data_IF_175482222142
#
_entry.id   IF_175482222142
#
_cell.length_a   1.000
_cell.length_b   1.000
_cell.length_c   1.000
_cell.angle_alpha   90.00
_cell.angle_beta   90.00
_cell.angle_gamma   90.00
#
_symmetry.space_group_name_H-M   'P 1'
#
loop_
_entity.id
_entity.type
_entity.pdbx_description
1 polymer ?
#
# COMPACT_ATOMS: atom_id res chain seq x y z
N UNK A 1 -17.59 24.26 -6.06
CA UNK A 1 -16.66 24.15 -7.40
C UNK A 1 -15.11 24.43 -6.53
N UNK A 2 -13.90 24.15 -7.41
CA UNK A 2 -12.60 24.27 -6.94
C UNK A 2 -12.16 25.96 -6.35
N UNK A 3 -11.88 26.01 -5.25
CA UNK A 3 -11.55 27.80 -5.18
C UNK A 3 -10.64 28.41 -6.19
N UNK A 4 -9.86 27.57 -6.53
CA UNK A 4 -8.82 27.95 -7.64
C UNK A 4 -8.20 27.42 -9.01
N UNK A 5 -8.40 27.77 -9.68
CA UNK A 5 -7.47 27.07 -11.30
C UNK A 5 -6.52 26.45 -10.58
N UNK A 6 -6.18 24.62 -11.09
CA UNK A 6 -5.27 24.00 -10.62
C UNK A 6 -3.91 24.01 -11.32
N UNK A 7 -2.93 23.98 -10.71
CA UNK A 7 -1.68 24.49 -10.88
C UNK A 7 -1.32 23.34 -12.37
N UNK A 8 -0.41 24.11 -13.24
CA UNK A 8 -0.07 23.45 -14.27
C UNK A 8 0.62 21.66 -14.32
N UNK A 9 1.60 21.78 -13.22
CA UNK A 9 2.29 20.92 -13.00
C UNK A 9 2.15 20.18 -11.23
N UNK A 10 2.89 18.98 -10.95
CA UNK A 10 2.71 18.70 -9.57
C UNK A 10 1.30 18.01 -9.34
N UNK A 11 1.30 18.04 -7.88
CA UNK A 11 -0.04 17.45 -6.90
C UNK A 11 -0.86 18.48 -6.72
N UNK A 12 -2.13 19.22 -6.86
CA UNK A 12 -2.63 19.80 -6.77
C UNK A 12 -3.65 19.44 -5.25
N UNK A 13 -3.93 20.17 -3.98
CA UNK A 13 -4.74 20.18 -2.90
C UNK A 13 -5.66 20.49 -3.62
N UNK A 14 -7.22 19.93 -3.16
CA UNK A 14 -8.31 21.27 -3.52
C UNK A 14 -9.29 20.54 -2.33
N UNK A 15 -9.52 22.12 -1.76
CA UNK A 15 -10.59 21.83 -0.66
C UNK A 15 -11.66 22.07 -1.33
N UNK A 16 -12.82 21.33 -1.30
CA UNK A 16 -14.18 21.78 -1.43
C UNK A 16 -14.81 22.89 -0.99
N UNK A 17 -15.36 23.94 -1.76
CA UNK A 17 -16.32 24.98 -0.74
C UNK A 17 -17.55 24.83 -1.36
N UNK A 18 -18.69 24.47 -0.99
CA UNK A 18 -19.91 24.57 -0.94
C UNK A 18 -21.00 24.99 0.27
N UNK A 19 -22.12 24.56 -0.05
CA UNK A 19 -22.88 24.76 1.15
C UNK A 19 -23.49 23.82 1.38
N UNK A 20 -22.81 22.54 1.12
CA UNK A 20 -23.21 21.29 2.12
C UNK A 20 -23.15 20.76 2.98
N UNK A 21 -24.09 20.00 4.08
CA UNK A 21 -22.98 19.62 5.61
C UNK A 21 -22.52 18.28 5.32
N UNK A 22 -21.43 18.42 4.33
CA UNK A 22 -20.21 17.94 3.87
C UNK A 22 -18.64 18.28 4.28
N UNK A 23 -17.74 17.62 4.52
CA UNK A 23 -16.05 18.45 4.00
C UNK A 23 -15.67 17.05 2.97
N UNK A 24 -15.16 18.27 1.97
CA UNK A 24 -14.63 17.32 0.76
C UNK A 24 -13.55 17.74 -0.06
N UNK A 25 -12.00 16.74 0.22
CA UNK A 25 -11.14 17.32 -0.61
C UNK A 25 -10.48 16.03 -0.95
N UNK A 26 -9.31 16.87 -2.46
CA UNK A 26 -8.57 15.69 -2.59
C UNK A 26 -7.46 16.22 -3.61
N UNK A 27 -6.82 15.56 -3.51
CA UNK A 27 -4.97 15.57 -4.45
C UNK A 27 -5.59 15.41 -5.66
N UNK A 28 -4.95 16.31 -6.57
CA UNK A 28 -5.07 15.29 -8.26
C UNK A 28 -3.38 15.33 -8.58
N UNK A 29 -2.81 14.76 -9.29
CA UNK A 29 -1.43 15.00 -10.26
C UNK A 29 -1.88 15.76 -11.32
N UNK A 30 -1.17 16.69 -11.85
CA UNK A 30 -1.14 17.09 -13.25
C UNK A 30 0.26 16.89 -13.45
N UNK A 31 0.85 16.22 -13.51
CA UNK A 31 2.07 15.79 -14.07
C UNK A 31 2.61 14.54 -13.50
N UNK A 32 3.06 13.66 -14.24
CA UNK A 32 3.94 12.16 -14.16
C UNK A 32 5.29 12.11 -14.50
N UNK A 33 5.79 11.50 -13.54
CA UNK A 33 7.16 11.21 -13.77
C UNK A 33 7.21 9.62 -14.58
N UNK A 34 6.09 9.39 -13.54
CA UNK A 34 5.98 7.44 -14.36
C UNK A 34 5.83 7.89 -15.92
N UNK A 35 5.36 8.56 -16.83
CA UNK A 35 5.02 8.48 -17.91
C UNK A 35 6.51 9.00 -19.24
N UNK A 36 7.25 9.46 -18.37
CA UNK A 36 8.34 10.05 -19.05
C UNK A 36 9.58 8.81 -18.74
N UNK A 37 9.74 8.12 -17.66
CA UNK A 37 10.31 7.07 -17.30
C UNK A 37 9.65 5.77 -18.12
N UNK A 38 8.33 5.61 -18.31
CA UNK A 38 7.70 4.72 -19.00
C UNK A 38 8.38 4.93 -20.61
N UNK A 39 8.70 5.76 -21.25
CA UNK A 39 8.99 5.98 -22.26
C UNK A 39 10.49 6.30 -22.41
N UNK A 40 11.16 6.16 -21.33
CA UNK A 40 12.75 5.79 -21.89
C UNK A 40 13.01 4.24 -22.08
N UNK A 41 11.61 3.22 -21.21
CA UNK A 41 11.98 2.24 -20.71
C UNK A 41 11.64 1.24 -22.24
N UNK A 42 10.58 1.84 -22.71
CA UNK A 42 9.55 0.70 -23.45
C UNK A 42 9.57 2.04 -25.32
N UNK A 43 9.19 0.88 -25.78
CA UNK A 43 9.35 1.40 -26.96
C UNK A 43 8.37 2.21 -27.63
N UNK A 44 8.06 3.23 -28.54
CA UNK A 44 7.46 3.76 -29.23
C UNK A 44 5.97 3.55 -29.41
N UNK A 45 5.75 2.27 -29.78
CA UNK A 45 4.42 1.38 -30.24
C UNK A 45 3.78 1.32 -28.89
N UNK A 46 4.58 0.48 -27.85
CA UNK A 46 4.09 0.31 -26.17
C UNK A 46 3.54 1.72 -25.52
N UNK A 47 4.43 2.78 -25.80
CA UNK A 47 4.05 4.12 -25.26
C UNK A 47 2.83 4.54 -25.78
N UNK A 48 2.10 4.56 -27.04
CA UNK A 48 1.44 4.76 -27.71
C UNK A 48 -0.13 3.96 -27.27
N UNK A 49 0.32 3.15 -26.88
CA UNK A 49 -1.02 2.43 -26.30
C UNK A 49 -1.38 2.46 -24.82
N UNK A 50 -0.14 2.70 -23.87
CA UNK A 50 0.01 2.57 -22.30
C UNK A 50 -0.73 3.66 -21.75
N UNK A 51 -2.50 4.08 -21.52
CA UNK A 51 -2.53 5.30 -20.50
C UNK A 51 -1.48 5.22 -19.01
N UNK A 52 -1.16 6.31 -19.10
CA UNK A 52 -0.60 6.41 -17.79
C UNK A 52 -1.11 6.66 -16.37
N UNK A 53 -1.02 6.33 -15.53
CA UNK A 53 -2.32 5.58 -13.97
C UNK A 53 -1.83 6.78 -13.07
N UNK A 54 -0.82 7.28 -13.28
CA UNK A 54 0.00 8.98 -12.52
C UNK A 54 -1.25 10.06 -12.67
N UNK A 55 -0.95 10.49 -14.12
CA UNK A 55 -1.68 11.72 -14.48
C UNK A 55 -2.75 11.61 -14.56
N UNK A 56 -3.17 12.69 -13.82
CA UNK A 56 -4.58 13.29 -13.43
C UNK A 56 -5.19 12.39 -12.33
N UNK A 57 -4.71 11.05 -11.58
CA UNK A 57 -5.27 10.48 -10.94
C UNK A 57 -5.36 11.58 -9.50
N UNK A 58 -7.01 10.87 -8.91
CA UNK A 58 -7.10 12.23 -8.02
C UNK A 58 -7.61 11.24 -6.75
N UNK A 59 -7.24 11.57 -5.78
CA UNK A 59 -7.26 10.49 -4.21
C UNK A 59 -7.60 11.65 -3.41
N UNK A 60 -8.72 11.49 -2.52
CA UNK A 60 -9.34 12.20 -1.67
C UNK A 60 -10.38 11.48 -0.70
N UNK A 61 -11.29 12.44 -0.12
CA UNK A 61 -12.27 12.26 0.92
C UNK A 61 -13.38 13.05 0.78
N UNK A 62 -14.77 12.83 1.68
CA UNK A 62 -15.52 13.10 1.57
C UNK A 62 -16.17 12.70 2.94
N UNK A 63 -16.45 13.35 3.64
CA UNK A 63 -16.89 13.21 5.30
C UNK A 63 -17.71 13.64 5.22
N UNK A 64 -19.13 13.06 6.22
CA UNK A 64 -20.17 13.25 6.74
C UNK A 64 -21.05 13.02 7.70
N UNK A 65 -21.79 13.27 8.46
CA UNK A 65 -22.30 12.64 9.75
C UNK A 65 -23.84 13.21 9.71
N UNK A 66 -24.80 12.00 10.30
CA UNK A 66 -25.98 12.37 10.34
C UNK A 66 -26.31 14.13 11.56
N UNK A 67 -26.78 14.74 10.81
CA UNK A 67 -27.63 15.76 11.91
C UNK A 67 -26.15 16.92 12.00
N UNK A 68 -24.63 16.66 11.68
CA UNK A 68 -23.87 17.87 11.77
C UNK A 68 -24.48 18.83 10.45
N UNK A 69 -23.90 19.64 11.13
CA UNK A 69 -23.88 20.85 9.75
C UNK A 69 -22.67 21.46 10.05
N UNK A 70 -22.27 22.02 8.46
CA UNK A 70 -20.89 22.39 8.04
C UNK A 70 -20.96 23.99 8.79
N UNK A 71 -19.71 23.89 9.50
CA UNK A 71 -19.40 25.18 10.33
C UNK A 71 -18.18 26.08 9.21
N UNK A 72 -17.32 25.59 8.80
CA UNK A 72 -15.96 25.74 7.85
C UNK A 72 -15.69 24.80 6.85
N UNK A 73 -15.14 25.39 5.87
CA UNK A 73 -14.00 24.58 4.63
C UNK A 73 -13.90 23.02 5.37
N UNK A 74 -13.35 23.08 6.37
CA UNK A 74 -12.89 22.14 6.75
C UNK A 74 -13.34 21.25 7.73
N UNK A 75 -14.68 22.19 8.37
CA UNK A 75 -15.00 20.80 9.16
C UNK A 75 -16.59 20.71 9.57
N UNK A 76 -17.30 20.27 10.49
CA UNK A 76 -18.67 20.09 10.14
C UNK A 76 -18.88 19.83 12.04
N UNK A 77 -20.19 20.37 12.42
CA UNK A 77 -20.01 20.24 13.95
C UNK A 77 -21.92 20.03 14.25
N UNK A 78 -21.79 19.45 15.35
CA UNK A 78 -23.41 19.73 15.74
C UNK A 78 -23.79 20.63 16.26
N UNK A 79 -25.09 21.18 15.77
CA UNK A 79 -26.05 22.33 16.58
C UNK A 79 -26.08 22.36 18.26
N UNK A 80 -25.73 21.46 18.56
CA UNK A 80 -26.32 21.11 20.21
C UNK A 80 -25.02 19.47 20.24
N UNK A 81 -25.09 19.64 22.27
CA UNK A 81 -24.38 18.49 22.50
C UNK A 81 -25.07 17.19 21.72
N UNK A 82 -24.33 16.32 21.69
CA UNK A 82 -24.69 14.73 20.79
C UNK A 82 -23.92 13.41 22.06
N UNK A 83 -25.20 12.24 22.14
CA UNK A 83 -24.05 11.37 22.22
C UNK A 83 -23.65 10.17 21.87
N UNK A 84 -23.86 9.85 20.38
CA UNK A 84 -23.43 9.44 19.56
C UNK A 84 -23.51 10.00 18.25
N UNK A 85 -22.50 9.81 17.36
CA UNK A 85 -22.01 9.82 16.55
C UNK A 85 -22.03 8.81 15.17
N UNK A 86 -22.94 9.22 14.08
CA UNK A 86 -22.83 8.14 12.75
C UNK A 86 -22.49 9.24 11.46
N UNK A 87 -21.24 8.68 11.68
CA UNK A 87 -20.32 9.34 10.33
C UNK A 87 -20.23 8.82 9.06
N UNK A 88 -19.84 9.03 7.87
CA UNK A 88 -19.76 8.38 6.51
C UNK A 88 -18.30 9.24 6.64
N UNK A 89 -17.46 8.26 6.20
CA UNK A 89 -15.67 8.58 5.30
C UNK A 89 -15.67 7.65 4.09
N UNK A 90 -16.39 8.50 2.91
CA UNK A 90 -15.91 7.67 1.52
C UNK A 90 -14.20 8.35 1.51
N UNK A 91 -13.31 7.31 1.39
CA UNK A 91 -12.22 7.28 0.59
C UNK A 91 -12.07 7.16 -0.76
N UNK A 92 -12.17 7.37 -1.85
CA UNK A 92 -11.79 7.47 -3.46
C UNK A 92 -10.38 7.89 -4.06
N UNK A 93 -10.23 6.60 -4.66
CA UNK A 93 -9.01 6.75 -5.81
C UNK A 93 -9.50 6.70 -7.20
N UNK A 94 -9.41 7.50 -8.01
CA UNK A 94 -9.98 7.35 -9.24
C UNK A 94 -9.07 8.17 -10.27
N UNK A 95 -9.54 8.24 -11.97
CA UNK A 95 -8.44 9.11 -12.60
C UNK A 95 -9.76 9.71 -13.81
N UNK A 96 -10.32 11.07 -13.28
CA UNK A 96 -11.44 11.49 -13.74
C UNK A 96 -11.34 12.60 -14.57
N UNK A 97 -11.79 13.03 -14.93
CA UNK A 97 -11.82 14.05 -16.37
C UNK A 97 -11.66 15.75 -15.45
N UNK A 98 -12.14 15.77 -14.56
CA UNK A 98 -12.29 16.64 -13.87
C UNK A 98 -12.64 16.34 -11.77
N UNK A 99 -11.60 17.98 -11.12
CA UNK A 99 -12.27 17.48 -9.44
C UNK A 99 -13.35 17.50 -9.30
N UNK A 100 -14.91 18.04 -10.35
CA UNK A 100 -15.69 18.20 -10.16
C UNK A 100 -16.39 16.53 -10.40
N UNK A 101 -16.06 16.00 -11.68
CA UNK A 101 -16.50 14.77 -11.73
C UNK A 101 -16.49 13.56 -10.52
N UNK A 102 -15.32 13.51 -10.28
CA UNK A 102 -14.62 13.04 -8.45
C UNK A 102 -15.59 12.92 -7.59
N UNK A 103 -15.45 14.29 -7.41
CA UNK A 103 -16.77 15.05 -6.38
C UNK A 103 -17.88 14.35 -6.62
N UNK A 104 -18.35 14.36 -7.85
CA UNK A 104 -19.84 13.73 -7.86
C UNK A 104 -19.91 12.24 -7.80
N UNK A 105 -18.81 11.37 -8.22
CA UNK A 105 -18.62 10.23 -8.22
C UNK A 105 -18.47 10.14 -6.13
N UNK A 106 -17.83 10.66 -5.59
CA UNK A 106 -17.34 10.60 -3.79
C UNK A 106 -18.71 10.74 -2.97
N UNK A 107 -19.72 11.87 -3.70
CA UNK A 107 -20.90 12.13 -3.08
C UNK A 107 -22.25 10.78 -3.21
N UNK A 108 -22.08 10.17 -4.33
CA UNK A 108 -22.89 8.73 -4.35
C UNK A 108 -22.91 7.88 -2.63
N UNK A 109 -23.64 7.82 -2.67
CA UNK A 109 -24.03 6.57 -1.30
C UNK A 109 -23.22 5.71 -1.50
N UNK A 110 -23.01 5.51 0.09
CA UNK A 110 -22.35 4.37 0.38
C UNK A 110 -22.93 3.37 1.34
N UNK A 111 -23.16 2.15 0.92
CA UNK A 111 -24.13 1.32 2.48
C UNK A 111 -22.78 0.47 2.99
N UNK A 112 -22.84 0.43 3.96
CA UNK A 112 -22.32 -0.54 5.04
C UNK A 112 -22.92 -1.39 4.57
N UNK A 113 -21.65 -2.65 4.63
CA UNK A 113 -22.48 -4.20 4.40
C UNK A 113 -21.64 -4.90 5.99
N UNK A 114 -22.06 -4.72 6.94
CA UNK A 114 -21.86 -5.11 8.20
C UNK A 114 -21.85 -5.90 8.38
N UNK A 115 -22.46 -7.34 8.12
CA UNK A 115 -22.56 -8.62 7.61
C UNK A 115 -21.65 -9.40 6.91
N UNK A 116 -21.40 -8.92 6.02
CA UNK A 116 -20.46 -9.19 4.52
C UNK A 116 -19.12 -9.06 5.19
N UNK A 117 -18.50 -7.68 6.39
CA UNK A 117 -17.58 -7.01 7.21
C UNK A 117 -17.40 -8.62 7.76
N UNK A 118 -18.13 -8.71 9.03
CA UNK A 118 -17.86 -9.65 9.93
C UNK A 118 -17.65 -10.93 9.25
N UNK A 119 -18.42 -11.61 8.04
CA UNK A 119 -18.17 -12.72 7.98
C UNK A 119 -17.19 -12.86 7.12
N UNK A 120 -16.68 -11.79 6.28
CA UNK A 120 -14.83 -11.67 5.64
C UNK A 120 -13.82 -11.92 6.98
N UNK A 121 -13.55 -11.15 8.71
CA UNK A 121 -13.15 -11.18 9.22
C UNK A 121 -12.84 -12.48 9.84
N UNK A 122 -14.54 -13.43 10.45
CA UNK A 122 -14.27 -14.46 10.65
C UNK A 122 -13.74 -15.79 9.17
N UNK A 123 -14.12 -15.29 8.26
CA UNK A 123 -13.36 -16.26 7.57
C UNK A 123 -11.79 -16.07 7.61
N UNK A 124 -10.99 -14.85 7.53
CA UNK A 124 -9.85 -14.85 7.41
C UNK A 124 -9.25 -14.93 8.84
N UNK A 125 -9.66 -14.86 10.16
CA UNK A 125 -9.24 -15.70 11.03
C UNK A 125 -9.01 -16.89 11.84
N UNK A 126 -10.51 -17.74 10.81
CA UNK A 126 -10.39 -19.32 10.75
C UNK A 126 -9.06 -20.14 9.95
N UNK A 127 -8.37 -19.49 8.75
CA UNK A 127 -7.41 -19.77 8.24
C UNK A 127 -5.89 -19.78 8.75
N UNK A 128 -5.69 -19.21 9.67
CA UNK A 128 -5.01 -19.47 10.56
C UNK A 128 -4.41 -18.93 11.73
N UNK A 129 -4.22 -18.93 12.62
CA UNK A 129 -3.61 -18.81 13.98
C UNK A 129 -2.88 -19.50 14.99
N UNK A 130 -1.83 -18.88 15.45
CA UNK A 130 -0.74 -19.16 16.33
C UNK A 130 -1.07 -18.97 17.95
N UNK A 131 -1.20 -19.96 18.35
CA UNK A 131 -1.56 -19.84 20.01
C UNK A 131 -0.89 -20.77 21.21
N UNK A 132 -0.30 -20.00 21.82
CA UNK A 132 0.72 -20.37 22.74
C UNK A 132 0.08 -20.54 24.29
N UNK A 133 -0.60 -21.84 24.94
CA UNK A 133 -1.27 -21.59 25.91
C UNK A 133 -0.32 -21.96 26.78
N UNK A 134 1.18 -22.16 27.24
CA UNK A 134 1.78 -22.30 28.04
C UNK A 134 3.45 -22.16 28.00
N UNK A 135 3.69 -21.13 28.26
CA UNK A 135 5.40 -21.42 28.22
C UNK A 135 6.21 -21.91 28.98
N UNK A 136 7.73 -21.78 29.09
CA UNK A 136 8.35 -22.15 30.25
C UNK A 136 8.52 -21.60 31.47
N UNK A 137 9.95 -21.94 31.96
CA UNK A 137 9.95 -20.63 33.68
C UNK A 137 10.73 -19.89 32.90
N UNK A 138 11.20 -18.98 34.27
CA UNK A 138 11.82 -18.14 33.91
C UNK A 138 11.99 -16.37 33.05
N UNK A 139 12.77 -16.32 33.02
CA UNK A 139 12.74 -14.60 32.15
C UNK A 139 13.40 -14.74 30.77
N UNK A 140 13.50 -14.03 29.90
CA UNK A 140 13.80 -13.73 28.52
C UNK A 140 13.87 -12.43 28.18
N UNK A 141 15.61 -12.04 27.71
CA UNK A 141 15.79 -10.79 28.04
C UNK A 141 15.54 -10.05 26.12
N UNK A 142 14.46 -9.43 26.08
CA UNK A 142 14.16 -8.80 24.56
C UNK A 142 14.70 -7.62 24.59
N UNK A 143 16.06 -7.87 24.69
CA UNK A 143 16.93 -6.53 23.54
C UNK A 143 16.29 -6.53 22.65
N UNK A 144 16.32 -5.15 22.06
CA UNK A 144 15.69 -4.76 20.43
C UNK A 144 14.31 -4.91 20.36
N UNK A 145 12.91 -5.58 21.36
CA UNK A 145 11.70 -5.54 20.86
C UNK A 145 10.61 -4.28 21.35
N UNK A 146 10.82 -3.26 20.51
CA UNK A 146 10.27 -2.03 20.26
C UNK A 146 8.65 -1.92 20.73
N UNK A 147 7.68 -2.70 21.06
CA UNK A 147 6.55 -3.50 20.97
C UNK A 147 5.90 -3.85 22.36
N UNK A 148 7.02 -3.93 23.26
CA UNK A 148 6.71 -3.51 24.88
C UNK A 148 5.63 -2.52 25.05
N UNK A 149 5.01 -2.54 25.69
CA UNK A 149 4.20 -0.83 26.46
C UNK A 149 4.47 -0.70 27.33
N UNK A 150 5.97 -0.36 27.27
CA UNK A 150 6.47 0.57 28.34
C UNK A 150 5.96 2.10 28.07
N UNK A 151 5.65 2.81 29.21
CA UNK A 151 5.28 4.43 29.57
C UNK A 151 5.92 4.68 28.57
N UNK A 152 6.02 5.55 27.41
CA UNK A 152 6.47 5.60 26.52
C UNK A 152 7.57 6.66 26.97
N UNK A 153 9.00 6.92 27.74
CA UNK A 153 9.47 7.22 27.98
C UNK A 153 11.32 7.10 27.19
N UNK A 154 11.95 8.20 27.31
CA UNK A 154 12.97 8.04 26.98
C UNK A 154 13.97 6.57 26.83
N UNK A 155 13.66 6.16 28.08
CA UNK A 155 14.49 5.09 28.46
C UNK A 155 13.50 3.89 27.81
N UNK A 156 12.81 4.00 26.52
CA UNK A 156 12.45 2.90 25.97
C UNK A 156 13.62 2.46 24.86
N UNK A 157 14.47 2.80 24.90
CA UNK A 157 15.71 2.75 24.27
C UNK A 157 17.27 2.11 24.85
N UNK A 158 16.94 2.08 26.38
CA UNK A 158 18.20 1.82 27.00
C UNK A 158 17.43 0.64 27.46
N UNK A 159 18.69 -0.51 28.08
CA UNK A 159 18.72 -1.76 29.04
C UNK A 159 17.92 -2.88 28.41
N UNK A 160 18.79 -3.85 29.07
CA UNK A 160 18.21 -5.38 29.11
C UNK A 160 16.98 -5.13 29.58
N UNK A 161 16.16 -5.72 28.91
CA UNK A 161 14.57 -5.56 29.15
C UNK A 161 14.50 -7.52 29.09
N UNK A 162 14.10 -7.80 30.29
CA UNK A 162 13.56 -9.35 30.73
C UNK A 162 11.88 -9.37 31.03
N UNK A 163 11.24 -9.88 30.26
CA UNK A 163 9.96 -10.79 30.47
C UNK A 163 10.10 -11.67 30.69
N UNK A 164 8.71 -12.22 31.27
CA UNK A 164 8.33 -13.14 31.85
C UNK A 164 8.34 -14.46 30.85
N UNK A 165 8.48 -15.53 30.65
CA UNK A 165 8.30 -16.30 29.61
C UNK A 165 6.51 -16.69 29.31
N UNK A 166 5.67 -16.57 30.11
CA UNK A 166 4.13 -16.28 29.77
C UNK A 166 4.11 -15.19 29.22
N UNK A 167 4.22 -13.93 29.05
CA UNK A 167 4.22 -12.79 28.36
C UNK A 167 5.15 -13.16 27.17
N UNK A 168 6.60 -13.78 26.67
CA UNK A 168 6.72 -13.85 25.46
C UNK A 168 6.06 -14.90 24.40
N UNK A 169 5.66 -15.59 24.78
CA UNK A 169 4.69 -16.42 24.46
C UNK A 169 3.38 -15.87 23.76
N UNK A 170 2.59 -15.00 25.11
CA UNK A 170 1.76 -14.26 24.55
C UNK A 170 1.87 -13.15 23.33
N UNK A 171 3.07 -12.60 23.92
CA UNK A 171 3.93 -11.26 22.45
C UNK A 171 3.97 -12.21 21.14
N UNK A 172 3.97 -13.50 21.23
CA UNK A 172 3.98 -14.20 19.86
C UNK A 172 2.98 -14.18 18.98
N UNK A 173 2.29 -14.91 19.75
CA UNK A 173 0.84 -14.97 19.51
C UNK A 173 -0.04 -13.72 18.67
N UNK A 174 0.08 -12.46 19.84
CA UNK A 174 -0.43 -11.09 19.03
C UNK A 174 0.22 -10.32 18.00
N UNK A 175 1.97 -10.73 17.81
CA UNK A 175 2.47 -10.35 16.57
C UNK A 175 1.93 -11.19 15.62
N UNK A 176 1.82 -12.52 15.44
CA UNK A 176 1.24 -13.13 14.43
C UNK A 176 0.18 -12.36 13.98
N UNK A 177 -0.62 -12.60 15.33
CA UNK A 177 -2.23 -11.80 14.55
C UNK A 177 -2.02 -10.30 14.04
N UNK A 178 -0.95 -9.63 14.83
CA UNK A 178 -1.12 -8.09 14.03
C UNK A 178 -0.61 -8.00 12.88
N UNK A 179 0.72 -8.89 12.62
CA UNK A 179 1.16 -8.93 11.01
C UNK A 179 -0.04 -9.31 10.39
N UNK A 180 -0.94 -10.44 10.50
CA UNK A 180 -1.79 -10.85 9.57
C UNK A 180 -3.01 -10.06 9.36
N UNK A 181 -3.61 -8.84 10.29
CA UNK A 181 -3.98 -7.87 10.28
C UNK A 181 -3.72 -6.94 9.44
N UNK A 182 -2.47 -6.08 9.93
CA UNK A 182 -1.68 -5.34 9.17
C UNK A 182 -1.63 -5.69 7.26
N UNK A 183 -1.26 -7.00 6.97
CA UNK A 183 -0.81 -7.40 5.77
C UNK A 183 -2.55 -7.23 5.12
N UNK A 184 -3.87 -7.99 5.64
CA UNK A 184 -5.22 -7.55 5.36
C UNK A 184 -5.70 -6.02 4.53
N UNK A 185 -5.21 -5.74 5.79
CA UNK A 185 -6.01 -4.48 5.28
C UNK A 185 -5.58 -3.14 4.12
N UNK A 186 -4.05 -3.73 3.70
CA UNK A 186 -3.48 -3.09 3.25
C UNK A 186 -3.03 -3.94 1.73
N UNK A 187 -3.32 -5.19 1.63
CA UNK A 187 -3.17 -5.48 -0.17
C UNK A 187 -4.31 -6.04 -0.44
N UNK A 188 -5.55 -5.08 0.19
CA UNK A 188 -6.57 -5.04 -1.33
C UNK A 188 -6.54 -4.30 -2.39
N UNK A 189 -5.60 -3.25 -2.59
CA UNK A 189 -5.68 -1.81 -3.18
C UNK A 189 -4.74 -2.56 -4.62
N UNK A 190 -4.68 -1.59 -5.11
CA UNK A 190 -4.60 -1.89 -6.57
C UNK A 190 -2.84 -1.70 -6.90
N UNK A 191 -2.14 -1.64 -5.93
CA UNK A 191 -0.51 -1.99 -5.68
C UNK A 191 -0.20 -2.44 -4.38
N UNK A 192 0.98 -3.30 -4.51
CA UNK A 192 0.91 -4.05 -3.08
C UNK A 192 1.45 -2.79 -2.36
N UNK A 193 1.34 -3.63 -0.75
CA UNK A 193 1.78 -3.09 0.32
C UNK A 193 2.85 -2.23 0.63
N UNK A 194 3.26 -1.27 0.44
CA UNK A 194 4.71 -0.32 0.71
C UNK A 194 5.47 -1.29 1.68
N UNK A 195 6.12 -1.66 1.72
CA UNK A 195 7.38 -2.50 2.87
C UNK A 195 7.91 -1.32 4.14
N UNK A 196 7.89 -0.20 3.58
CA UNK A 196 8.23 0.89 4.62
C UNK A 196 6.95 1.30 5.43
N UNK A 197 6.06 0.85 6.13
CA UNK A 197 5.13 1.28 6.97
C UNK A 197 3.95 0.74 6.31
N UNK A 198 3.71 0.40 5.15
CA UNK A 198 2.57 -0.33 5.25
C UNK A 198 1.47 0.66 4.29
N UNK A 199 0.18 1.02 4.86
CA UNK A 199 -0.95 1.96 4.47
C UNK A 199 -0.59 3.18 6.03
N UNK A 200 0.16 2.99 6.59
CA UNK A 200 0.22 3.65 8.13
C UNK A 200 1.72 4.70 8.10
N UNK A 201 1.15 5.84 7.61
CA UNK A 201 1.88 6.78 7.99
C UNK A 201 0.94 8.30 8.78
N UNK A 202 2.42 8.95 9.38
CA UNK A 202 1.88 9.78 10.50
C UNK A 202 2.69 11.43 10.17
N UNK A 203 2.45 11.99 10.73
CA UNK A 203 3.31 13.44 11.36
C UNK A 203 4.67 12.83 12.01
N UNK A 204 5.66 13.23 12.26
CA UNK A 204 6.37 13.14 12.61
C UNK A 204 7.59 14.43 12.75
N UNK A 205 8.01 14.77 14.16
CA UNK A 205 8.48 16.00 14.81
C UNK A 205 9.78 15.94 13.78
N UNK A 206 10.23 17.28 13.91
CA UNK A 206 12.11 17.22 13.93
C UNK A 206 13.28 16.32 14.86
N UNK A 207 13.48 15.79 14.44
CA UNK A 207 14.74 15.03 15.51
C UNK A 207 14.24 13.45 15.64
N UNK A 208 13.02 13.07 14.37
CA UNK A 208 12.70 11.78 14.71
C UNK A 208 14.46 10.75 13.89
N UNK A 209 14.50 10.00 14.28
CA UNK A 209 15.78 9.15 13.38
C UNK A 209 14.74 8.20 11.74
N UNK A 210 14.96 9.06 11.12
CA UNK A 210 15.18 8.34 9.65
C UNK A 210 15.76 7.28 9.20
N UNK A 211 16.03 7.04 8.14
CA UNK A 211 16.76 5.70 7.87
C UNK A 211 17.83 6.03 7.94
N UNK A 212 19.09 6.82 7.68
CA UNK A 212 20.17 7.41 7.89
C UNK A 212 20.57 8.56 9.29
N UNK A 213 19.71 9.48 9.83
CA UNK A 213 20.00 10.14 10.30
C UNK A 213 18.87 10.75 11.28
N UNK A 214 18.94 11.40 12.12
CA UNK A 214 18.00 12.34 12.96
C UNK A 214 17.21 13.52 11.57
N UNK A 215 15.78 13.36 11.69
CA UNK A 215 15.51 14.14 10.49
C UNK A 215 15.61 15.80 11.12
N UNK A 216 16.20 16.56 10.10
CA UNK A 216 16.24 17.83 10.58
C UNK A 216 15.01 19.09 10.62
N UNK A 217 13.74 18.68 9.61
CA UNK A 217 12.39 19.30 9.52
C UNK A 217 11.42 18.19 9.93
N UNK A 218 10.43 18.72 10.52
CA UNK A 218 9.42 17.41 10.59
C UNK A 218 8.81 17.46 9.06
N UNK A 219 8.44 16.11 9.03
CA UNK A 219 7.82 14.66 7.68
C UNK A 219 6.19 15.00 8.18
N UNK A 220 5.45 15.62 7.16
CA UNK A 220 3.90 15.12 6.73
C UNK A 220 3.75 13.64 6.86
N UNK A 221 2.66 13.11 6.38
CA UNK A 221 2.20 12.06 6.53
C UNK A 221 2.34 11.68 4.69
N UNK A 222 2.42 12.58 3.71
CA UNK A 222 3.04 12.34 2.62
C UNK A 222 4.50 11.93 2.25
N UNK A 223 5.10 11.96 3.48
CA UNK A 223 6.59 11.69 3.12
C UNK A 223 6.52 10.54 3.98
N UNK A 224 7.52 9.99 3.66
CA UNK A 224 8.27 8.88 4.32
C UNK A 224 9.61 7.98 3.17
N UNK A 225 10.31 7.62 3.98
CA UNK A 225 12.13 7.20 3.75
C UNK A 225 11.72 6.18 3.11
N UNK A 226 12.42 6.12 1.80
CA UNK A 226 12.13 5.35 0.28
C UNK A 226 10.96 4.95 -0.36
N UNK A 227 9.61 6.08 0.27
CA UNK A 227 8.23 6.12 -0.52
C UNK A 227 8.76 5.99 -2.28
N UNK A 228 9.56 6.64 -2.93
CA UNK A 228 9.98 6.40 -4.48
C UNK A 228 10.27 5.01 -4.72
N UNK A 229 10.73 4.63 -3.97
CA UNK A 229 11.11 3.11 -4.79
C UNK A 229 9.70 2.38 -4.64
N UNK A 230 8.82 2.73 -3.99
CA UNK A 230 7.47 1.64 -4.37
C UNK A 230 7.28 0.77 -4.24
N UNK A 231 7.61 -0.25 -5.40
CA UNK A 231 7.75 -2.03 -5.17
C UNK A 231 9.23 -2.40 -5.20
N UNK A 232 9.55 -1.72 -4.28
CA UNK A 232 11.21 -2.50 -3.83
C UNK A 232 10.96 -4.24 -3.02
N UNK A 233 11.10 -5.16 -4.13
CA UNK A 233 10.92 -6.94 -4.83
C UNK A 233 11.63 -7.44 -3.25
N UNK A 234 13.05 -6.92 -2.98
CA UNK A 234 13.41 -7.22 -2.00
C UNK A 234 13.58 -7.67 -0.31
N UNK A 235 12.58 -6.25 -0.51
CA UNK A 235 11.47 -5.98 1.03
C UNK A 235 10.46 -6.08 0.82
N UNK A 236 9.39 -6.33 -0.48
CA UNK A 236 8.40 -6.94 -0.59
C UNK A 236 8.21 -8.26 -0.46
N UNK A 237 8.47 -8.95 -1.26
CA UNK A 237 8.89 -10.30 -0.73
C UNK A 237 8.58 -11.03 0.14
N UNK A 238 9.31 -10.36 1.34
CA UNK A 238 9.10 -11.34 2.50
C UNK A 238 7.68 -11.67 3.24
N UNK A 239 6.45 -10.55 3.51
CA UNK A 239 5.50 -10.93 3.98
C UNK A 239 4.62 -11.90 2.14
N UNK A 240 4.91 -11.71 1.28
CA UNK A 240 4.20 -12.90 0.39
C UNK A 240 4.37 -13.76 0.31
N UNK A 241 5.42 -14.11 1.15
CA UNK A 241 6.17 -15.60 0.52
C UNK A 241 5.68 -16.34 2.09
N UNK A 242 5.54 -16.09 2.75
CA UNK A 242 4.16 -16.68 3.87
C UNK A 242 2.76 -16.52 3.43
N UNK A 243 2.50 -15.92 2.71
CA UNK A 243 0.76 -15.68 2.50
C UNK A 243 0.03 -16.49 2.34
N UNK A 244 1.06 -17.75 1.59
CA UNK A 244 -0.09 -18.83 0.81
C UNK A 244 -0.17 -20.06 2.04
N UNK A 245 1.12 -19.99 2.91
CA UNK A 245 1.13 -21.12 3.94
C UNK A 245 -0.06 -20.44 4.86
N UNK A 246 -0.27 -19.30 5.26
CA UNK A 246 -1.31 -18.66 6.40
C UNK A 246 -2.97 -18.76 5.37
N UNK A 247 -2.73 -19.41 4.42
CA UNK A 247 -4.03 -19.16 3.53
C UNK A 247 -4.80 -17.63 3.28
N UNK A 248 -3.50 -16.80 3.16
CA UNK A 248 -4.25 -15.19 2.85
C UNK A 248 -4.15 -14.92 1.68
N UNK A 249 -4.59 -15.79 1.04
CA UNK A 249 -4.53 -16.26 -0.75
C UNK A 249 -5.89 -14.58 -1.03
N UNK A 250 -7.07 -14.23 -0.65
CA UNK A 250 -7.37 -13.06 -1.42
C UNK A 250 -6.36 -11.78 -1.23
N UNK A 251 -5.32 -11.57 -0.48
CA UNK A 251 -4.26 -10.62 -0.39
C UNK A 251 -3.05 -11.19 -0.88
N UNK A 252 -2.90 -12.36 -1.43
CA UNK A 252 -1.77 -12.31 -2.29
C UNK A 252 -1.81 -12.62 -3.68
N UNK A 253 -3.01 -12.22 -4.15
CA UNK A 253 -3.73 -12.25 -5.44
C UNK A 253 -3.68 -10.85 -5.78
N UNK A 254 -4.26 -9.88 -5.27
CA UNK A 254 -4.20 -8.81 -6.04
C UNK A 254 -2.64 -8.17 -6.21
N UNK A 255 -1.58 -8.50 -5.43
CA UNK A 255 -0.09 -8.52 -5.96
C UNK A 255 0.35 -8.93 -6.85
N UNK A 256 0.00 -10.75 -7.23
CA UNK A 256 -0.04 -11.19 -8.45
C UNK A 256 -0.70 -10.61 -9.40
N UNK A 257 -1.60 -10.29 -9.60
CA UNK A 257 -2.31 -9.62 -10.64
C UNK A 257 -1.40 -8.49 -10.95
N UNK A 258 -1.14 -7.32 -10.20
CA UNK A 258 -0.26 -6.46 -10.29
C UNK A 258 0.78 -6.76 -11.27
N UNK A 259 1.28 -7.35 -10.82
CA UNK A 259 2.67 -8.12 -11.49
C UNK A 259 2.18 -8.17 -13.10
N UNK A 260 1.18 -9.19 -13.22
CA UNK A 260 0.80 -10.11 -14.61
C UNK A 260 0.03 -8.52 -15.35
N UNK A 261 -0.65 -7.76 -14.83
CA UNK A 261 -1.16 -6.48 -15.89
C UNK A 261 0.26 -5.49 -16.10
N UNK A 262 1.24 -5.41 -15.19
CA UNK A 262 2.24 -4.99 -15.92
C UNK A 262 3.22 -5.52 -16.94
N UNK A 263 3.10 -7.19 -17.28
CA UNK A 263 3.62 -8.01 -17.93
C UNK A 263 4.51 -7.67 -19.82
N UNK A 264 3.18 -7.31 -20.21
CA UNK A 264 3.28 -6.96 -21.48
C UNK A 264 4.39 -5.25 -21.30
N UNK A 265 4.33 -4.78 -20.68
CA UNK A 265 5.38 -3.64 -20.31
C UNK A 265 6.76 -4.23 -20.16
N UNK A 266 6.93 -5.12 -19.30
CA UNK A 266 8.08 -6.06 -19.12
C UNK A 266 8.75 -6.71 -19.56
N UNK A 267 7.99 -6.96 -21.13
CA UNK A 267 8.58 -8.16 -22.31
C UNK A 267 8.85 -6.64 -22.70
N UNK A 268 8.25 -6.17 -23.73
CA UNK A 268 8.44 -5.18 -24.50
C UNK A 268 9.68 -4.02 -23.98
N UNK A 269 9.85 -4.03 -22.76
CA UNK A 269 11.41 -2.98 -22.15
C UNK A 269 12.28 -4.04 -22.60
N UNK A 270 12.23 -5.57 -21.73
CA UNK A 270 13.27 -6.66 -21.37
C UNK A 270 13.77 -6.64 -23.07
N UNK A 271 12.91 -7.09 -24.34
CA UNK A 271 13.16 -6.47 -25.89
C UNK A 271 13.84 -5.37 -26.55
N UNK A 272 13.80 -4.32 -26.09
CA UNK A 272 13.77 -2.88 -26.07
C UNK A 272 15.78 -2.92 -25.86
N UNK A 273 15.20 -3.11 -24.19
CA UNK A 273 17.09 -3.22 -23.20
C UNK A 273 18.20 -3.85 -24.11
N UNK A 274 17.39 -5.26 -24.08
CA UNK A 274 18.52 -6.57 -24.35
C UNK A 274 18.57 -7.42 -25.56
N UNK A 275 17.41 -7.05 -26.27
CA UNK A 275 17.46 -7.70 -27.25
C UNK A 275 16.60 -9.21 -27.73
N UNK A 276 16.56 -9.98 -25.93
CA UNK A 276 16.00 -11.04 -26.12
C UNK A 276 14.43 -11.01 -25.73
N UNK A 277 13.81 -12.76 -25.84
CA UNK A 277 12.51 -12.57 -25.45
C UNK A 277 12.02 -12.67 -24.01
N UNK A 278 11.14 -12.53 -23.53
CA UNK A 278 10.86 -12.69 -22.10
C UNK A 278 10.83 -11.27 -21.29
N UNK A 279 10.39 -11.30 -20.02
CA UNK A 279 10.36 -10.05 -19.31
C UNK A 279 11.04 -10.04 -18.19
N UNK A 280 11.59 -8.56 -17.92
CA UNK A 280 12.09 -8.62 -16.57
C UNK A 280 11.66 -7.84 -15.75
N UNK A 281 11.30 -8.16 -14.50
CA UNK A 281 11.16 -7.02 -13.44
C UNK A 281 12.06 -6.43 -12.26
N UNK A 282 12.42 -5.08 -12.37
CA UNK A 282 13.10 -4.14 -12.11
C UNK A 282 12.85 -4.67 -10.47
N UNK A 283 13.89 -4.51 -9.41
CA UNK A 283 14.03 -4.42 -8.19
C UNK A 283 13.13 -3.45 -7.70
N UNK A 284 13.10 -2.09 -8.30
CA UNK A 284 12.51 -0.81 -7.58
C UNK A 284 11.83 -0.09 -8.78
N UNK A 285 10.15 -1.01 -8.77
CA UNK A 285 9.20 -0.65 -9.80
C UNK A 285 7.98 0.61 -9.08
N UNK A 286 7.60 0.93 -10.24
CA UNK A 286 5.80 1.42 -9.64
C UNK A 286 4.93 1.11 -10.40
N UNK A 287 3.71 1.73 -10.66
CA UNK A 287 2.73 1.07 -11.74
C UNK A 287 2.87 0.24 -12.46
N UNK A 288 1.94 -0.73 -13.15
CA UNK A 288 2.40 -1.58 -14.38
C UNK A 288 4.05 -2.29 -14.41
N UNK A 289 4.83 -2.07 -13.49
CA UNK A 289 5.99 -2.95 -13.50
C UNK A 289 7.29 -1.76 -13.72
N UNK A 290 6.78 -0.53 -14.12
CA UNK A 290 7.67 0.10 -14.74
C UNK A 290 9.01 1.17 -13.10
N UNK A 291 10.17 0.88 -13.78
CA UNK A 291 10.98 1.01 -13.50
C UNK A 291 11.33 2.49 -13.00
N UNK A 292 11.71 2.05 -11.59
CA UNK A 292 11.70 4.28 -10.92
C UNK A 292 12.73 4.59 -11.57
N UNK A 293 14.11 4.49 -12.38
CA UNK A 293 14.92 4.90 -12.51
C UNK A 293 14.96 4.28 -14.30
N UNK A 294 15.46 5.57 -15.54
CA UNK A 294 15.93 5.12 -16.68
C UNK A 294 17.07 4.12 -16.54
N UNK A 295 17.05 3.47 -17.04
CA UNK A 295 17.94 2.11 -17.11
C UNK A 295 19.76 2.02 -16.93
N UNK A 296 19.63 3.20 -17.43
CA UNK A 296 21.45 3.89 -17.35
C UNK A 296 22.12 4.80 -16.14
N UNK A 297 20.21 4.91 -15.09
CA UNK A 297 20.38 5.69 -13.94
C UNK A 297 20.02 4.77 -12.88
N UNK A 298 19.99 3.41 -12.67
CA UNK A 298 19.58 2.29 -12.16
C UNK A 298 20.89 2.35 -11.22
N UNK A 299 21.37 2.15 -9.76
CA UNK A 299 22.11 2.18 -8.76
C UNK A 299 22.70 0.48 -9.23
N UNK A 300 24.26 0.66 -9.55
CA UNK A 300 24.72 -0.57 -9.67
C UNK A 300 24.64 -2.30 -9.11
N UNK A 301 24.53 -1.48 -7.95
CA UNK A 301 23.38 -2.74 -6.10
C UNK A 301 22.40 -3.48 -6.88
N UNK A 302 21.39 -2.63 -8.04
CA UNK A 302 19.97 -2.77 -8.15
C UNK A 302 19.84 -3.23 -9.57
N UNK A 303 20.52 -2.97 -10.54
CA UNK A 303 20.80 -2.97 -11.69
C UNK A 303 20.22 -4.17 -12.77
N UNK A 304 21.25 -5.18 -12.01
CA UNK A 304 21.04 -6.82 -12.01
C UNK A 304 20.31 -7.31 -11.22
N UNK A 305 19.37 -6.61 -10.18
CA UNK A 305 18.67 -7.45 -9.27
C UNK A 305 17.79 -7.84 -10.03
N UNK A 306 17.09 -8.91 -10.66
CA UNK A 306 16.01 -9.11 -11.50
C UNK A 306 14.82 -10.15 -10.75
N UNK A 307 15.60 -10.54 -9.45
CA UNK A 307 14.92 -11.41 -8.54
C UNK A 307 13.79 -11.86 -8.89
N UNK A 308 12.79 -10.50 -8.70
CA UNK A 308 11.20 -10.70 -9.27
C UNK A 308 11.10 -11.48 -10.04
N UNK A 309 11.43 -11.23 -11.56
CA UNK A 309 11.13 -11.86 -12.38
C UNK A 309 11.03 -13.47 -12.37
N UNK A 310 11.58 -14.27 -10.87
CA UNK A 310 11.42 -15.58 -10.90
C UNK A 310 11.08 -16.12 -9.84
N UNK A 311 11.10 -15.06 -8.50
CA UNK A 311 10.09 -15.23 -7.32
C UNK A 311 8.69 -15.36 -7.18
N UNK A 312 8.54 -13.97 -8.17
CA UNK A 312 7.11 -14.08 -8.23
C UNK A 312 6.08 -15.42 -9.02
N UNK A 313 6.40 -15.84 -9.95
CA UNK A 313 5.90 -17.27 -10.50
C UNK A 313 6.19 -17.98 -9.28
N UNK A 314 7.11 -18.19 -8.36
CA UNK A 314 7.47 -19.56 -7.91
C UNK A 314 5.92 -19.49 -6.46
N UNK A 315 6.25 -17.76 -5.80
CA UNK A 315 5.03 -17.37 -4.93
C UNK A 315 3.59 -17.65 -5.96
N UNK A 316 3.66 -17.23 -7.04
CA UNK A 316 2.33 -17.33 -7.44
C UNK A 316 2.05 -19.36 -7.65
N UNK A 317 2.73 -20.03 -7.69
CA UNK A 317 2.96 -21.78 -7.87
C UNK A 317 2.93 -22.27 -6.42
N UNK A 318 3.44 -21.86 -5.71
CA UNK A 318 3.04 -22.02 -4.20
C UNK A 318 1.31 -21.59 -4.04
N UNK A 319 0.97 -20.71 -4.12
CA UNK A 319 -0.24 -20.40 -4.50
C UNK A 319 -0.96 -21.07 -4.75
N UNK A 320 -1.10 -21.36 -6.27
CA UNK A 320 -2.21 -22.50 -6.86
C UNK A 320 -1.84 -24.31 -6.37
N UNK A 321 -0.14 -24.58 -5.47
CA UNK A 321 -0.39 -25.58 -5.14
C UNK A 321 -1.56 -25.95 -3.75
N UNK A 322 -1.81 -24.74 -3.43
CA UNK A 322 -2.77 -24.79 -1.95
C UNK A 322 -4.16 -24.50 -2.44
N UNK A 323 -4.34 -23.83 -3.27
CA UNK A 323 -5.56 -23.41 -3.89
C UNK A 323 -6.26 -24.37 -4.75
N UNK A 324 -5.60 -24.52 -5.69
CA UNK A 324 -5.47 -25.12 -7.19
C UNK A 324 -7.03 -24.70 -7.87
N UNK A 325 -6.20 -23.07 -7.79
CA UNK A 325 -7.33 -22.30 -8.59
C UNK A 325 -7.03 -21.92 -9.89
N UNK A 326 -7.78 -22.94 -10.79
CA UNK A 326 -7.56 -22.90 -12.46
C UNK A 326 -7.48 -21.88 -12.85
N UNK A 327 -8.22 -20.79 -12.57
CA UNK A 327 -8.28 -19.81 -13.57
C UNK A 327 -7.02 -18.93 -12.98
N UNK A 328 -6.69 -18.97 -11.72
CA UNK A 328 -5.16 -18.38 -10.97
C UNK A 328 -4.15 -18.96 -12.00
N UNK A 329 -4.01 -20.29 -12.22
CA UNK A 329 -3.35 -20.85 -13.34
C UNK A 329 -3.18 -20.30 -14.33
N UNK A 330 -4.33 -20.36 -14.72
CA UNK A 330 -4.18 -19.81 -16.65
C UNK A 330 -4.04 -18.39 -16.85
N UNK A 331 -4.20 -17.44 -16.17
CA UNK A 331 -5.25 -15.90 -16.05
C UNK A 331 -3.60 -15.48 -15.71
N UNK A 332 -2.74 -15.86 -14.70
CA UNK A 332 -1.83 -14.97 -13.63
C UNK A 332 -0.74 -15.55 -13.57
N UNK A 333 -0.59 -17.46 -13.37
CA UNK A 333 1.04 -18.00 -13.48
C UNK A 333 1.14 -18.14 -14.33
N UNK A 334 0.61 -19.08 -15.38
CA UNK A 334 1.63 -19.62 -16.46
C UNK A 334 1.90 -18.23 -17.33
N UNK A 335 1.01 -17.27 -17.65
CA UNK A 335 1.76 -16.14 -18.45
C UNK A 335 2.80 -15.45 -18.03
N UNK A 336 3.13 -15.28 -16.31
CA UNK A 336 4.39 -14.59 -16.07
C UNK A 336 5.30 -15.68 -15.94
N UNK A 337 5.17 -17.09 -15.51
CA UNK A 337 5.99 -18.09 -15.75
C UNK A 337 6.57 -18.77 -17.17
N UNK A 338 5.76 -18.10 -18.06
CA UNK A 338 6.40 -18.45 -19.34
C UNK A 338 7.18 -17.37 -20.07
N UNK A 339 6.78 -15.99 -19.33
CA UNK A 339 7.49 -14.98 -20.27
C UNK A 339 8.59 -14.80 -19.01
N UNK A 340 8.95 -15.60 -17.91
CA UNK A 340 9.86 -15.22 -16.87
C UNK A 340 11.38 -15.62 -16.74
#
# INVERSE_FOLDING_TARGET
>A
NAADPLPGSGTAAVLFHDDSDHVAWCYRNQSSVWGANFANQNSPEMVAKVKDPILHRTSGCVMSAKGFKRLDPSSIATPQPVKGIDATVRVLTSQPDSVDAWKSEALKPVKSDWDAHLAYWKSFWNRSHIFIPKAGEGTYNLDQFRFTQFPQSRDAYEGHKEIPATQNAYQISQRYALERFCQAIASRGAVPPQYNGSIFTMDMPAGVLGFDRPKENPVSPDGRDWAKLSFMWQNTRHPYWSMATRGDYDTIKPGMHFVRNGLEIAVDRCKKLYGVDGAVIFEASWYHNVGVFPFEGIPGHLKYHQLATIELPAIMAETYAHTRDEKFLRETLLPCAEEG
#
